data_IF_554821103036
#
_entry.id   IF_554821103036
#
_cell.length_a   1.000
_cell.length_b   1.000
_cell.length_c   1.000
_cell.angle_alpha   90.00
_cell.angle_beta   90.00
_cell.angle_gamma   90.00
#
_symmetry.space_group_name_H-M   'P 1'
#
loop_
_entity.id
_entity.type
_entity.pdbx_description
1 polymer ?
#
# COMPACT_ATOMS: atom_id res chain seq x y z
N UNK A 1 21.69 -8.58 10.99
CA UNK A 1 20.77 -9.08 10.39
C UNK A 1 20.51 -7.66 9.84
N UNK A 2 21.01 -7.65 8.46
CA UNK A 2 20.74 -5.84 7.77
C UNK A 2 19.38 -5.10 7.75
N UNK A 3 18.68 -4.56 8.08
CA UNK A 3 17.68 -3.77 7.58
C UNK A 3 17.96 -2.81 6.95
N UNK A 4 17.40 -3.49 5.49
CA UNK A 4 17.75 -2.90 4.34
C UNK A 4 16.92 -1.56 4.38
N UNK A 5 17.29 -0.38 4.27
CA UNK A 5 16.62 1.05 4.24
C UNK A 5 16.34 1.35 2.73
N UNK A 6 14.88 1.16 2.18
CA UNK A 6 14.59 0.85 1.27
C UNK A 6 12.79 1.46 1.08
N UNK A 7 12.67 2.73 1.56
CA UNK A 7 11.40 2.51 2.10
C UNK A 7 10.53 3.61 1.18
N UNK A 8 11.06 4.17 0.13
CA UNK A 8 10.51 5.60 -0.79
C UNK A 8 9.96 5.80 -1.73
N UNK A 9 10.46 4.85 -2.84
CA UNK A 9 10.53 5.16 -3.92
C UNK A 9 9.68 4.33 -4.32
N UNK A 10 8.89 3.04 -4.05
CA UNK A 10 7.72 2.04 -4.34
C UNK A 10 5.99 2.62 -3.74
N UNK A 11 5.85 3.86 -3.33
CA UNK A 11 4.36 4.68 -2.45
C UNK A 11 3.47 4.39 -3.52
N UNK A 12 3.54 4.24 -4.46
CA UNK A 12 2.71 4.72 -5.64
C UNK A 12 3.34 4.77 -6.77
N UNK A 13 2.60 4.09 -8.04
CA UNK A 13 2.49 4.10 -9.73
C UNK A 13 1.15 4.56 -10.04
N UNK A 14 1.43 4.60 -11.52
CA UNK A 14 0.61 5.24 -12.47
C UNK A 14 0.36 4.21 -13.32
N UNK A 15 -0.87 3.56 -13.49
CA UNK A 15 -0.97 2.33 -14.21
C UNK A 15 -2.39 3.18 -14.63
N UNK A 16 -2.94 2.95 -16.03
CA UNK A 16 -3.89 4.00 -16.83
C UNK A 16 -4.12 4.96 -16.43
N UNK A 17 -3.13 5.80 -16.00
CA UNK A 17 -3.48 7.32 -15.91
C UNK A 17 -3.96 7.27 -14.15
N UNK A 18 -3.94 6.50 -13.51
CA UNK A 18 -4.52 6.68 -12.30
C UNK A 18 -3.55 5.90 -11.06
N UNK A 19 -3.51 6.92 -9.96
CA UNK A 19 -2.86 6.44 -8.78
C UNK A 19 -3.10 5.23 -8.31
N UNK A 20 -2.14 4.38 -8.48
CA UNK A 20 -2.29 2.47 -7.76
C UNK A 20 -1.37 2.88 -6.34
N UNK A 21 -2.11 2.89 -5.30
CA UNK A 21 -1.25 2.61 -3.84
C UNK A 21 -0.84 1.16 -3.55
N UNK A 22 0.57 1.29 -3.36
CA UNK A 22 1.05 -0.02 -2.93
C UNK A 22 0.93 -0.64 -1.64
N UNK A 23 0.98 -1.41 -1.28
CA UNK A 23 1.03 -2.22 0.09
C UNK A 23 2.03 -1.20 0.93
N UNK A 24 3.61 -0.70 0.41
CA UNK A 24 4.00 0.08 1.45
C UNK A 24 3.91 1.30 1.99
N UNK A 25 2.98 2.17 0.85
CA UNK A 25 2.07 3.20 1.02
C UNK A 25 0.98 2.75 2.76
N UNK A 26 0.35 1.86 2.45
CA UNK A 26 -0.36 1.36 3.66
C UNK A 26 -0.06 1.09 4.51
N UNK A 27 1.39 0.93 4.56
CA UNK A 27 1.84 0.08 6.17
C UNK A 27 2.99 1.92 6.22
N UNK A 28 3.33 2.81 5.90
CA UNK A 28 4.09 3.54 6.16
C UNK A 28 3.06 4.93 6.81
N UNK A 29 1.82 4.55 6.35
CA UNK A 29 0.29 5.50 6.70
C UNK A 29 -0.03 4.87 7.94
N UNK A 30 0.33 3.60 8.55
CA UNK A 30 0.27 2.95 9.89
C UNK A 30 -0.80 2.73 10.21
N UNK A 31 -1.90 2.86 8.98
CA UNK A 31 -3.47 2.39 9.71
C UNK A 31 -4.60 1.65 8.24
N UNK A 32 -5.01 0.79 8.50
CA UNK A 32 -6.18 0.56 7.83
C UNK A 32 -7.15 1.49 7.50
N UNK A 33 -7.54 1.99 6.03
CA UNK A 33 -8.32 2.55 5.97
C UNK A 33 -9.91 1.96 5.50
N UNK A 34 -9.84 0.61 5.49
CA UNK A 34 -11.13 0.31 5.94
C UNK A 34 -11.95 0.24 4.51
N UNK A 35 -11.08 0.47 3.12
CA UNK A 35 -11.47 0.72 2.06
C UNK A 35 -11.70 -0.58 0.82
N UNK A 36 -11.17 -1.05 1.12
CA UNK A 36 -10.87 -2.59 0.43
C UNK A 36 -10.08 -2.50 -0.30
N UNK A 37 -8.61 -1.75 -0.49
CA UNK A 37 -7.76 -1.86 -1.36
C UNK A 37 -7.08 -2.78 -1.37
N UNK A 38 -6.82 -3.30 -2.84
CA UNK A 38 -6.34 -4.19 -3.94
C UNK A 38 -5.08 -4.80 -3.10
N UNK A 39 -3.88 -3.60 -2.97
CA UNK A 39 -3.02 -4.59 -2.25
C UNK A 39 -2.43 -3.77 -0.37
N UNK A 40 -4.01 -3.81 0.06
CA UNK A 40 -3.81 -4.12 1.63
C UNK A 40 -3.09 -4.89 2.37
N UNK A 41 -2.29 -4.05 3.90
CA UNK A 41 -1.15 -5.08 4.34
C UNK A 41 -1.76 -5.42 4.88
N UNK A 42 -3.20 -5.05 5.89
CA UNK A 42 -3.24 -5.42 6.70
C UNK A 42 -4.29 -7.00 6.31
N UNK A 43 -4.54 -7.09 4.80
CA UNK A 43 -5.42 -8.20 4.21
C UNK A 43 -7.23 -7.63 4.74
N UNK A 44 -7.19 -6.69 4.61
CA UNK A 44 -8.68 -6.34 4.75
C UNK A 44 -9.32 -6.04 3.19
N UNK A 45 -10.45 -7.20 3.01
CA UNK A 45 -10.93 -7.11 1.70
C UNK A 45 -12.56 -6.88 2.23
N UNK A 46 -12.90 -5.78 1.42
CA UNK A 46 -14.59 -5.32 2.14
C UNK A 46 -15.45 -6.33 0.59
N UNK A 47 -15.92 -7.27 1.87
CA UNK A 47 -16.73 -8.37 1.17
C UNK A 47 -18.19 -7.27 0.62
N UNK A 48 -18.53 -7.29 -0.41
CA UNK A 48 -19.79 -6.82 -0.69
C UNK A 48 -20.82 -7.69 -0.48
#
# INVERSE_FOLDING_TARGET
>A
MSKNNKDNEDMFYIENGLYVFTEAYHLKRGYCCKNGCRHCPYGFKKKK
#
